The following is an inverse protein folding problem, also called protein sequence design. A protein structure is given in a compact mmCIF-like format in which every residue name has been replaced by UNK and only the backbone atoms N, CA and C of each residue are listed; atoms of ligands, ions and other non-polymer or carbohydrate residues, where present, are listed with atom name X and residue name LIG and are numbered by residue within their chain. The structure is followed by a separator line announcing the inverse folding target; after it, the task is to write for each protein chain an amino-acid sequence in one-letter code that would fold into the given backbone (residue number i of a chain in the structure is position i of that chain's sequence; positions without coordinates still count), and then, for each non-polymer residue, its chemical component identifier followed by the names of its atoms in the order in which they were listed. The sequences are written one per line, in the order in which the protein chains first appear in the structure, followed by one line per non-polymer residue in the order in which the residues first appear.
data_IF_793662766580
#
_entry.id   IF_793662766580
#
_cell.length_a   1.000
_cell.length_b   1.000
_cell.length_c   1.000
_cell.angle_alpha   90.00
_cell.angle_beta   90.00
_cell.angle_gamma   90.00
#
_symmetry.space_group_name_H-M   'P 1'
#
loop_
_entity.id
_entity.type
_entity.pdbx_description
1 polymer ?
#
# COMPACT_ATOMS: atom_id res chain seq x y z
N UNK A 1 19.53 58.29 9.35
CA UNK A 1 20.49 57.35 9.12
C UNK A 1 19.62 55.75 9.30
N UNK A 2 18.93 55.17 8.39
CA UNK A 2 17.97 54.37 8.36
C UNK A 2 19.19 52.87 7.97
N UNK A 3 19.38 51.90 8.72
CA UNK A 3 20.11 51.02 8.59
C UNK A 3 19.48 50.07 8.02
N UNK A 4 19.73 49.27 6.77
CA UNK A 4 19.12 48.00 6.61
C UNK A 4 19.32 46.74 6.74
N UNK A 5 18.58 45.85 7.22
CA UNK A 5 18.75 44.62 7.68
C UNK A 5 18.75 43.91 6.63
N UNK A 6 19.39 43.05 6.29
CA UNK A 6 19.24 42.33 4.78
C UNK A 6 19.06 40.91 5.78
N UNK A 7 17.87 40.28 6.10
CA UNK A 7 17.36 38.85 6.03
C UNK A 7 18.27 37.93 4.96
N UNK A 8 19.35 37.36 5.13
CA UNK A 8 19.44 36.27 4.38
C UNK A 8 18.87 34.65 4.18
N UNK A 9 17.63 34.37 3.70
CA UNK A 9 16.98 33.51 3.79
C UNK A 9 18.29 32.18 3.18
N UNK A 10 18.65 31.73 3.91
CA UNK A 10 19.42 29.90 3.71
C UNK A 10 18.57 28.95 3.62
N UNK A 11 18.13 28.94 2.40
CA UNK A 11 17.37 27.98 1.69
C UNK A 11 18.18 26.57 2.09
N UNK A 12 17.58 25.88 2.95
CA UNK A 12 17.94 24.21 3.25
C UNK A 12 18.05 23.12 1.98
N UNK A 13 18.51 23.45 1.42
CA UNK A 13 18.34 22.42 -0.01
C UNK A 13 19.59 21.18 0.06
N UNK A 14 19.89 21.19 1.28
CA UNK A 14 21.45 20.24 1.57
C UNK A 14 19.73 18.57 1.76
N UNK A 15 19.08 18.54 2.57
CA UNK A 15 18.36 17.45 2.60
C UNK A 15 17.60 16.44 1.61
N UNK A 16 17.29 16.81 0.49
CA UNK A 16 16.65 16.54 -0.55
C UNK A 16 17.41 15.31 -1.48
N UNK A 17 19.20 16.09 -1.52
CA UNK A 17 20.48 15.70 -2.22
C UNK A 17 20.78 14.24 -1.38
N UNK A 18 20.85 14.15 0.12
CA UNK A 18 21.15 12.74 0.94
C UNK A 18 19.86 11.53 0.48
N UNK A 19 18.53 12.00 0.51
CA UNK A 19 17.37 11.04 0.25
C UNK A 19 17.79 10.34 -1.16
N UNK A 20 18.01 11.15 -2.15
CA UNK A 20 18.52 10.59 -3.17
C UNK A 20 19.56 9.66 -3.53
N UNK A 21 20.29 9.95 -2.93
CA UNK A 21 21.81 9.64 -2.71
C UNK A 21 21.67 7.75 -1.84
N UNK A 22 20.76 7.86 -1.15
CA UNK A 22 20.24 6.10 -0.26
C UNK A 22 19.50 5.25 -1.28
N UNK A 23 18.57 5.67 -2.39
CA UNK A 23 18.13 5.09 -3.05
C UNK A 23 18.81 4.03 -4.20
N UNK A 24 20.04 4.78 -4.31
CA UNK A 24 21.27 3.93 -5.60
C UNK A 24 21.82 3.06 -5.44
N UNK A 25 21.90 2.79 -4.18
CA UNK A 25 22.63 1.42 -3.28
C UNK A 25 21.71 0.52 -2.84
N UNK A 26 20.45 0.07 -3.19
CA UNK A 26 19.55 -0.44 -3.34
C UNK A 26 19.58 -1.73 -4.26
N UNK A 27 20.01 -3.03 -4.05
CA UNK A 27 19.99 -3.92 -4.96
C UNK A 27 18.60 -5.02 -4.42
N UNK A 28 17.91 -5.10 -5.82
CA UNK A 28 16.11 -5.50 -6.08
C UNK A 28 17.14 -7.04 -6.86
N UNK A 29 15.89 -7.99 -5.99
CA UNK A 29 16.12 -9.36 -6.04
C UNK A 29 15.16 -9.24 -7.99
N UNK A 30 15.82 -9.87 -8.96
CA UNK A 30 15.24 -10.17 -10.26
C UNK A 30 14.23 -11.14 -9.89
N UNK A 31 13.12 -11.33 -10.80
CA UNK A 31 12.22 -12.21 -10.54
C UNK A 31 12.57 -13.92 -10.76
N UNK A 32 12.41 -14.08 -10.21
CA UNK A 32 12.48 -15.96 -10.42
C UNK A 32 12.64 -16.68 -11.59
N UNK A 33 13.10 -17.58 -11.67
CA UNK A 33 12.62 -18.46 -13.00
C UNK A 33 11.25 -18.98 -12.97
N UNK A 34 10.68 -19.12 -12.32
CA UNK A 34 9.22 -19.72 -11.35
C UNK A 34 8.61 -19.17 -11.77
N UNK A 35 8.60 -17.28 -11.30
CA UNK A 35 8.41 -16.18 -11.51
C UNK A 35 7.48 -15.89 -12.89
N UNK A 36 9.12 -15.88 -13.75
CA UNK A 36 9.09 -15.23 -15.05
C UNK A 36 7.84 -16.38 -15.90
N UNK A 37 8.23 -17.64 -15.43
CA UNK A 37 7.48 -18.63 -15.91
C UNK A 37 6.06 -18.46 -15.73
N UNK A 38 5.56 -18.05 -14.79
CA UNK A 38 4.04 -17.62 -14.78
C UNK A 38 3.81 -16.56 -15.38
N UNK A 39 4.53 -15.54 -15.15
CA UNK A 39 4.33 -14.49 -16.18
C UNK A 39 4.36 -14.50 -17.54
N UNK A 40 4.82 -15.28 -18.17
CA UNK A 40 4.82 -15.77 -19.39
C UNK A 40 4.32 -16.98 -19.97
N UNK A 41 3.57 -17.38 -18.66
CA UNK A 41 2.83 -18.27 -19.52
C UNK A 41 1.82 -18.37 -20.53
N UNK A 42 0.71 -17.33 -20.19
CA UNK A 42 0.18 -16.42 -21.32
C UNK A 42 -0.12 -15.07 -21.55
N UNK A 43 -0.80 -14.33 -22.58
CA UNK A 43 -0.67 -13.43 -23.07
C UNK A 43 -1.09 -11.80 -22.04
N UNK A 44 -0.67 -10.81 -22.76
CA UNK A 44 -0.67 -9.62 -21.58
C UNK A 44 -2.37 -9.24 -21.18
N UNK A 45 -3.12 -9.50 -22.15
CA UNK A 45 -4.56 -9.41 -22.30
C UNK A 45 -5.26 -10.93 -21.16
N UNK A 46 -4.60 -12.18 -21.20
CA UNK A 46 -4.73 -13.29 -20.20
C UNK A 46 -4.76 -13.11 -18.51
N UNK A 47 -5.98 -13.20 -18.05
CA UNK A 47 -5.81 -13.23 -16.90
C UNK A 47 -5.07 -14.11 -15.84
N UNK A 48 -4.79 -13.74 -14.49
CA UNK A 48 -4.10 -14.69 -13.54
C UNK A 48 -5.23 -15.43 -13.05
N UNK A 49 -4.94 -16.93 -12.26
CA UNK A 49 -5.97 -17.65 -11.76
C UNK A 49 -5.33 -16.54 -9.94
N UNK A 50 -6.33 -16.00 -9.39
CA UNK A 50 -6.32 -15.61 -8.14
C UNK A 50 -6.42 -16.34 -6.78
N UNK A 51 -5.22 -16.20 -6.21
CA UNK A 51 -5.35 -17.48 -4.69
C UNK A 51 -6.46 -17.30 -4.06
N UNK A 52 -6.90 -18.11 -3.33
CA UNK A 52 -7.75 -18.15 -2.08
C UNK A 52 -7.57 -18.84 -0.98
N UNK A 53 -8.22 -17.84 0.29
CA UNK A 53 -7.81 -18.53 1.68
C UNK A 53 -8.63 -19.60 1.68
N UNK A 54 -9.40 -20.83 1.17
CA UNK A 54 -9.42 -21.37 1.41
C UNK A 54 -9.08 -22.77 0.37
N UNK A 55 -7.82 -22.36 -0.23
CA UNK A 55 -6.75 -23.11 -0.17
C UNK A 55 -5.66 -23.46 0.36
N UNK A 56 -5.00 -24.28 1.41
CA UNK A 56 -3.95 -24.00 2.07
C UNK A 56 -2.66 -24.09 1.38
N UNK A 57 -2.45 -25.05 0.33
CA UNK A 57 -1.25 -23.61 -0.86
C UNK A 57 -1.04 -22.39 -0.98
N UNK A 58 -2.72 -21.81 -1.70
CA UNK A 58 -2.93 -20.75 -1.74
C UNK A 58 -2.72 -19.38 -0.35
N UNK A 59 -3.25 -20.29 0.66
CA UNK A 59 -3.15 -19.16 1.78
C UNK A 59 -1.40 -19.14 2.39
N UNK A 60 -1.10 -20.14 2.18
CA UNK A 60 0.44 -20.43 2.94
C UNK A 60 1.46 -19.13 1.81
N UNK A 61 1.05 -18.75 0.40
CA UNK A 61 1.33 -17.80 -0.26
C UNK A 61 0.82 -16.04 -0.02
N UNK A 62 -0.06 -16.10 -0.15
CA UNK A 62 -1.19 -15.33 0.96
C UNK A 62 -0.61 -14.36 2.23
N UNK A 63 0.03 -15.34 2.67
CA UNK A 63 0.87 -14.86 4.36
C UNK A 63 1.58 -15.13 4.20
N UNK A 64 2.69 -14.95 3.03
CA UNK A 64 4.16 -14.74 2.67
C UNK A 64 4.32 -13.15 2.40
N UNK A 65 5.44 -12.79 3.31
CA UNK A 65 5.69 -11.24 3.24
C UNK A 65 6.65 -11.06 1.54
N UNK A 66 6.07 -10.33 0.68
CA UNK A 66 6.73 -10.06 -0.80
C UNK A 66 8.25 -9.43 -0.10
N UNK A 67 8.48 -9.28 -1.44
CA UNK A 67 10.06 -8.60 -1.44
C UNK A 67 10.20 -7.47 -2.79
N UNK A 68 10.96 -6.93 -2.55
CA UNK A 68 11.34 -5.61 -3.67
C UNK A 68 11.45 -6.13 -4.85
N UNK A 69 10.64 -5.85 -5.85
CA UNK A 69 11.60 -6.02 -7.69
C UNK A 69 12.06 -5.02 -8.21
N UNK A 70 12.82 -5.05 -8.66
CA UNK A 70 13.46 -4.03 -10.05
C UNK A 70 12.74 -3.34 -10.82
N UNK A 71 12.38 -1.96 -10.39
CA UNK A 71 11.55 -1.14 -11.36
C UNK A 71 11.70 -1.32 -12.92
N UNK A 72 12.95 -1.68 -13.15
CA UNK A 72 13.27 -1.89 -14.71
C UNK A 72 13.65 -3.34 -14.73
N UNK A 73 12.68 -3.97 -14.51
CA UNK A 73 12.71 -5.83 -14.77
C UNK A 73 12.08 -5.66 -16.12
N UNK A 74 12.68 -6.53 -17.15
CA UNK A 74 12.37 -6.66 -18.60
C UNK A 74 10.27 -7.16 -18.54
N UNK A 75 10.50 -7.93 -17.30
CA UNK A 75 8.97 -8.62 -17.29
C UNK A 75 7.81 -7.63 -16.53
N UNK A 76 8.25 -6.68 -15.87
CA UNK A 76 7.17 -6.24 -14.92
C UNK A 76 6.21 -5.55 -16.02
N UNK A 77 6.30 -4.89 -16.98
CA UNK A 77 4.91 -4.76 -17.73
C UNK A 77 4.14 -5.80 -18.13
N UNK A 78 4.53 -6.86 -18.51
CA UNK A 78 3.62 -8.45 -18.87
C UNK A 78 3.16 -8.48 -17.60
N UNK A 79 3.61 -8.50 -16.20
CA UNK A 79 3.16 -8.98 -15.23
C UNK A 79 1.64 -7.82 -15.07
N UNK A 80 2.31 -6.40 -15.23
CA UNK A 80 1.36 -5.30 -15.12
C UNK A 80 0.03 -5.66 -15.84
N UNK A 81 0.42 -5.72 -16.66
CA UNK A 81 -0.88 -5.91 -17.74
C UNK A 81 -1.14 -7.02 -17.78
N UNK A 82 -1.22 -8.08 -17.07
CA UNK A 82 -1.75 -9.14 -16.96
C UNK A 82 -2.73 -9.40 -15.51
N UNK A 83 -1.84 -8.45 -14.22
CA UNK A 83 -2.32 -8.39 -13.37
C UNK A 83 -3.36 -7.21 -13.12
N UNK A 84 -3.89 -6.22 -14.53
CA UNK A 84 -4.33 -5.28 -15.26
C UNK A 84 -5.67 -5.83 -15.68
N UNK A 85 -5.58 -7.01 -16.56
CA UNK A 85 -6.84 -7.58 -17.30
C UNK A 85 -7.27 -8.82 -15.94
N UNK A 86 -6.78 -9.34 -15.03
CA UNK A 86 -6.88 -9.68 -14.02
C UNK A 86 -8.25 -9.23 -13.43
N UNK A 87 -7.52 -8.00 -12.77
CA UNK A 87 -8.42 -6.85 -11.67
C UNK A 87 -9.77 -6.31 -12.25
N UNK A 88 -9.24 -6.29 -14.03
CA UNK A 88 -10.73 -5.77 -14.67
C UNK A 88 -11.42 -6.99 -15.29
N UNK A 89 -11.57 -8.32 -15.08
CA UNK A 89 -12.35 -9.25 -15.19
C UNK A 89 -13.25 -8.97 -14.51
N UNK A 90 -14.81 -9.83 -14.92
CA UNK A 90 -16.18 -9.52 -14.59
C UNK A 90 -15.81 -10.64 -13.27
N UNK A 91 -15.36 -11.62 -13.42
CA UNK A 91 -15.41 -12.60 -12.71
C UNK A 91 -14.72 -12.10 -11.16
N UNK A 92 -13.51 -11.23 -10.86
CA UNK A 92 -12.86 -10.80 -10.53
C UNK A 92 -12.51 -9.47 -10.01
N UNK A 93 -13.64 -8.51 -10.47
CA UNK A 93 -13.74 -7.04 -10.53
C UNK A 93 -13.48 -6.53 -9.79
N UNK A 94 -12.27 -5.95 -9.18
CA UNK A 94 -11.63 -4.74 -7.68
C UNK A 94 -11.72 -3.58 -8.33
N UNK A 95 -11.02 -2.82 -7.30
CA UNK A 95 -10.37 -1.93 -7.33
C UNK A 95 -9.28 -1.64 -6.86
N UNK A 96 -8.44 -2.34 -6.35
CA UNK A 96 -7.22 -2.87 -6.47
C UNK A 96 -7.11 -4.49 -6.61
N UNK A 97 -5.00 -5.01 -7.18
CA UNK A 97 -4.71 -6.17 -7.00
C UNK A 97 -3.30 -6.22 -6.39
N UNK A 98 -3.01 -7.05 -5.76
CA UNK A 98 -1.60 -7.33 -4.88
C UNK A 98 -0.90 -8.38 -6.16
N UNK A 99 -0.02 -8.34 -6.18
CA UNK A 99 0.84 -9.72 -6.99
C UNK A 99 0.85 -10.56 -6.41
N UNK A 100 1.08 -10.94 -4.49
CA UNK A 100 0.75 -12.29 -3.88
C UNK A 100 -0.39 -12.84 -4.19
N UNK A 101 -1.59 -12.18 -4.92
CA UNK A 101 -3.00 -12.81 -5.11
C UNK A 101 -2.85 -13.40 -5.91
N UNK A 102 -1.99 -13.36 -7.12
CA UNK A 102 -2.10 -14.11 -8.18
C UNK A 102 -0.15 -15.17 -8.21
N UNK A 103 0.15 -15.34 -6.86
CA UNK A 103 1.24 -16.32 -6.47
C UNK A 103 2.21 -15.92 -6.87
N UNK A 104 2.83 -14.33 -6.79
CA UNK A 104 4.36 -13.63 -7.31
C UNK A 104 4.27 -13.32 -6.07
N UNK A 105 5.16 -13.35 -4.57
CA UNK A 105 5.62 -12.70 -3.69
C UNK A 105 6.75 -11.51 -3.93
N UNK A 106 6.10 -10.39 -4.94
CA UNK A 106 6.72 -9.33 -5.33
C UNK A 106 6.13 -8.18 -4.59
N UNK A 107 6.83 -6.94 -4.08
CA UNK A 107 5.70 -5.56 -3.69
C UNK A 107 5.54 -4.78 -5.63
N UNK A 108 4.47 -5.15 -5.39
CA UNK A 108 3.10 -4.71 -6.79
C UNK A 108 2.24 -4.69 -6.44
N UNK A 109 1.76 -4.07 -6.91
CA UNK A 109 -0.04 -3.44 -6.68
C UNK A 109 -0.61 -3.04 -8.10
N UNK A 110 -1.66 -3.17 -8.23
CA UNK A 110 -2.77 -2.22 -8.99
C UNK A 110 -3.72 -1.55 -7.84
N UNK A 111 -3.78 -0.31 -8.26
CA UNK A 111 -4.16 0.97 -7.25
C UNK A 111 -5.48 1.42 -8.56
N UNK A 112 -7.05 1.61 -8.27
CA UNK A 112 -7.61 2.71 -8.70
C UNK A 112 -7.74 4.18 -7.81
N UNK A 113 -7.18 5.25 -8.78
CA UNK A 113 -6.84 6.52 -8.21
C UNK A 113 -8.27 7.06 -7.60
N UNK A 114 -8.87 6.99 -7.23
CA UNK A 114 -10.52 7.88 -6.88
C UNK A 114 -9.56 9.64 -6.06
N UNK A 115 -8.48 9.59 -5.91
CA UNK A 115 -8.24 10.60 -5.72
C UNK A 115 -7.82 11.96 -7.04
N UNK A 116 -7.33 10.61 -7.91
CA UNK A 116 -7.04 11.61 -9.01
C UNK A 116 -7.97 11.75 -9.80
N UNK A 117 -8.01 13.15 -10.89
CA UNK A 117 -8.96 12.91 -11.65
C UNK A 117 -8.96 11.94 -13.14
N UNK A 118 -10.45 11.32 -13.40
CA UNK A 118 -10.26 10.37 -14.04
C UNK A 118 -10.53 8.81 -13.75
N UNK A 119 -10.33 8.94 -12.38
CA UNK A 119 -9.79 7.69 -11.38
C UNK A 119 -9.09 6.83 -12.09
N UNK A 120 -8.09 7.58 -12.36
CA UNK A 120 -7.09 6.38 -13.81
C UNK A 120 -6.64 5.01 -12.38
N UNK A 121 -6.24 3.78 -13.14
CA UNK A 121 -5.36 2.91 -12.36
C UNK A 121 -3.97 2.82 -12.76
N UNK A 122 -3.39 2.74 -11.84
CA UNK A 122 -1.47 2.87 -11.72
C UNK A 122 -1.08 1.64 -11.21
N UNK A 123 -0.06 0.85 -11.58
CA UNK A 123 0.55 0.38 -11.23
C UNK A 123 1.68 0.58 -10.48
N UNK A 124 1.80 0.40 -9.03
CA UNK A 124 2.71 0.72 -8.03
C UNK A 124 3.86 -0.46 -7.73
N UNK A 125 5.05 -0.36 -7.77
CA UNK A 125 6.02 -1.14 -7.34
C UNK A 125 6.99 -0.33 -6.15
N UNK A 126 7.23 -1.53 -5.56
CA UNK A 126 7.51 -1.28 -4.40
C UNK A 126 7.53 -0.34 -3.47
N UNK A 127 6.32 -0.41 -3.28
CA UNK A 127 5.68 0.83 -1.92
C UNK A 127 5.89 0.46 -0.79
N UNK A 128 6.11 1.75 -0.18
CA UNK A 128 6.11 2.13 1.35
C UNK A 128 4.94 3.35 1.80
N UNK A 129 4.03 2.51 2.76
CA UNK A 129 3.41 3.60 3.64
C UNK A 129 4.83 4.41 4.78
N UNK A 130 5.04 5.48 4.41
CA UNK A 130 5.76 6.19 5.95
C UNK A 130 5.35 7.03 7.27
N UNK A 131 3.80 6.93 6.80
CA UNK A 131 2.98 7.59 7.35
C UNK A 131 1.84 7.92 6.99
N UNK A 132 0.86 7.43 8.14
CA UNK A 132 -0.41 6.98 8.22
C UNK A 132 -1.18 8.27 9.12
N UNK A 133 -2.35 8.82 9.15
CA UNK A 133 -3.21 9.64 9.66
C UNK A 133 -3.35 8.60 11.23
N UNK A 134 -3.82 9.62 11.78
CA UNK A 134 -4.79 8.92 13.38
C UNK A 134 -6.14 9.05 12.93
N UNK A 135 -6.39 9.64 12.45
CA UNK A 135 -8.27 9.53 11.55
C UNK A 135 -8.29 8.61 10.59
N UNK A 136 -9.32 7.92 11.11
CA UNK A 136 -9.38 6.45 10.39
C UNK A 136 -11.55 6.53 9.95
N UNK A 137 -11.54 6.07 8.87
CA UNK A 137 -12.66 5.25 8.36
C UNK A 137 -12.70 4.21 9.08
N UNK A 138 -14.15 3.46 9.56
CA UNK A 138 -14.58 2.37 9.98
C UNK A 138 -15.41 1.73 8.92
N UNK A 139 -14.43 1.05 7.48
CA UNK A 139 -15.45 0.78 5.98
C UNK A 139 -15.65 -0.93 6.45
N UNK A 140 -16.56 -1.19 5.40
CA UNK A 140 -16.57 -2.52 4.71
C UNK A 140 -15.60 -2.75 3.61
N UNK A 141 -14.83 -4.00 3.97
CA UNK A 141 -14.10 -4.52 3.12
C UNK A 141 -14.62 -5.89 2.24
N UNK A 142 -13.95 -6.35 1.32
CA UNK A 142 -13.80 -7.37 0.83
C UNK A 142 -12.70 -7.64 -0.06
N UNK A 143 -12.18 -9.21 0.03
CA UNK A 143 -10.96 -9.26 -0.78
C UNK A 143 -11.26 -10.57 -1.70
N UNK A 144 -10.67 -10.28 -3.06
CA UNK A 144 -10.82 -11.51 -4.54
C UNK A 144 -10.20 -12.15 -4.01
N UNK A 145 -9.70 -12.77 -2.95
CA UNK A 145 -8.82 -13.79 -2.29
C UNK A 145 -9.59 -14.79 -0.95
N UNK A 146 -10.54 -13.78 -0.57
CA UNK A 146 -11.51 -14.27 0.27
C UNK A 146 -13.07 -13.95 -0.16
N UNK A 147 -13.35 -15.29 -0.61
CA UNK A 147 -14.69 -15.11 -1.14
C UNK A 147 -15.84 -15.15 -0.21
N UNK A 148 -16.63 -14.44 -0.57
CA UNK A 148 -18.27 -14.36 -0.15
C UNK A 148 -18.09 -13.41 1.85
N UNK A 149 -16.68 -13.35 2.18
CA UNK A 149 -16.41 -12.58 3.39
C UNK A 149 -16.46 -11.37 3.20
N UNK A 150 -17.19 -10.54 3.98
CA UNK A 150 -17.01 -9.01 4.03
C UNK A 150 -16.97 -8.71 5.67
N UNK A 151 -16.16 -7.46 6.04
CA UNK A 151 -15.96 -7.12 7.16
C UNK A 151 -15.47 -5.81 7.20
N UNK A 152 -15.61 -5.29 8.83
CA UNK A 152 -15.53 -3.18 8.84
C UNK A 152 -13.97 -3.65 9.29
N UNK A 153 -12.88 -2.86 8.59
CA UNK A 153 -11.64 -2.22 9.03
C UNK A 153 -11.47 -0.68 9.57
N UNK A 154 -10.95 -0.23 10.31
CA UNK A 154 -10.91 0.50 10.06
C UNK A 154 -9.32 0.99 9.44
N UNK A 155 -9.40 1.80 8.88
CA UNK A 155 -8.33 2.25 7.89
C UNK A 155 -7.35 4.28 7.77
N UNK A 156 -6.62 4.25 8.03
CA UNK A 156 -6.57 5.67 7.68
C UNK A 156 -6.58 6.43 6.29
N UNK A 157 -7.62 7.75 6.97
CA UNK A 157 -7.97 8.62 6.05
C UNK A 157 -6.70 9.37 5.49
N UNK A 158 -5.72 9.24 5.51
CA UNK A 158 -4.66 9.83 4.45
C UNK A 158 -3.54 9.37 4.89
N UNK A 159 -2.33 8.95 4.19
CA UNK A 159 -1.26 8.73 4.24
C UNK A 159 -0.26 9.10 3.17
N UNK A 160 1.36 8.83 3.83
CA UNK A 160 2.20 9.24 2.91
C UNK A 160 3.01 8.05 1.98
N UNK A 161 2.98 7.82 1.21
CA UNK A 161 3.06 6.75 -0.35
C UNK A 161 5.07 7.14 -0.77
N UNK A 162 5.66 6.34 -0.66
CA UNK A 162 6.20 6.03 -1.42
C UNK A 162 6.66 5.33 -2.24
N UNK A 163 6.89 4.92 -3.85
CA UNK A 163 6.73 3.87 -4.70
C UNK A 163 7.40 4.24 -6.15
N UNK A 164 7.58 3.10 -7.06
CA UNK A 164 8.24 3.80 -8.39
C UNK A 164 6.88 3.47 -9.56
N UNK A 165 6.90 3.69 -10.62
CA UNK A 165 5.94 3.87 -11.67
C UNK A 165 6.14 2.69 -12.54
N UNK A 166 5.60 2.49 -13.61
CA UNK A 166 5.85 1.09 -14.48
C UNK A 166 7.06 2.27 -15.94
N UNK A 167 7.55 3.28 -15.40
CA UNK A 167 8.44 3.82 -15.82
C UNK A 167 9.36 4.08 -15.41
N UNK A 168 9.93 3.78 -13.91
CA UNK A 168 10.70 3.17 -13.04
C UNK A 168 11.25 4.88 -12.48
N UNK A 169 10.19 5.44 -12.00
CA UNK A 169 10.24 7.45 -11.86
C UNK A 169 9.78 6.99 -10.58
N UNK A 170 10.56 7.38 -9.74
CA UNK A 170 10.24 7.29 -7.86
C UNK A 170 9.24 8.94 -8.15
N UNK A 171 7.84 7.89 -6.80
CA UNK A 171 7.23 8.82 -6.36
C UNK A 171 6.97 9.33 -4.93
N UNK A 172 6.84 10.05 -4.82
CA UNK A 172 6.56 10.82 -2.66
C UNK A 172 5.42 11.44 -2.99
N UNK A 173 3.87 11.10 -2.24
CA UNK A 173 3.04 12.04 -2.53
C UNK A 173 2.07 11.18 -1.32
N UNK A 174 0.94 12.38 -0.62
CA UNK A 174 0.15 12.05 -0.19
C UNK A 174 -1.65 11.30 -0.96
N UNK A 175 -1.65 10.33 -0.09
CA UNK A 175 -2.97 9.82 -0.41
C UNK A 175 -3.90 10.22 0.57
N UNK A 176 -5.22 10.10 -0.40
CA UNK A 176 -6.42 10.19 1.00
C UNK A 176 -7.46 9.75 0.16
N UNK A 177 -8.40 9.59 1.06
CA UNK A 177 -10.00 9.18 1.36
C UNK A 177 -10.13 7.60 1.14
N UNK A 178 -10.73 7.55 0.14
CA UNK A 178 -10.65 6.07 -0.37
C UNK A 178 -9.59 4.96 -0.88
N UNK A 179 -8.82 5.79 -2.24
CA UNK A 179 -7.64 5.91 -2.12
C UNK A 179 -6.56 5.26 -1.05
N UNK A 180 -6.45 5.85 -0.63
CA UNK A 180 -6.19 5.56 0.76
C UNK A 180 -6.26 4.58 1.90
N UNK A 181 -7.50 3.83 1.75
CA UNK A 181 -8.40 2.72 2.38
C UNK A 181 -7.92 1.43 1.25
N UNK A 182 -8.07 1.91 -0.61
CA UNK A 182 -7.28 0.78 -1.17
C UNK A 182 -5.83 0.40 -0.90
N UNK A 183 -4.92 1.51 -0.80
CA UNK A 183 -3.76 1.38 -0.86
C UNK A 183 -3.03 0.43 0.66
N UNK A 184 -4.16 0.57 1.37
CA UNK A 184 -3.45 -0.17 3.29
C UNK A 184 -3.79 -1.67 2.75
N UNK A 185 -5.14 -1.61 2.19
CA UNK A 185 -5.76 -3.47 2.04
C UNK A 185 -4.51 -3.56 0.87
N UNK A 186 -4.38 -3.45 0.00
CA UNK A 186 -3.26 -4.05 -0.85
C UNK A 186 -1.54 -4.08 0.02
N UNK A 187 -1.04 -2.77 0.46
CA UNK A 187 -0.05 -3.39 1.25
C UNK A 187 0.21 -4.33 2.08
N UNK A 188 -1.30 -4.59 2.77
CA UNK A 188 -1.50 -6.15 3.73
C UNK A 188 -1.11 -7.19 2.77
N UNK A 189 -1.20 -7.21 1.78
CA UNK A 189 -1.20 -8.31 1.03
C UNK A 189 0.50 -8.41 1.32
N UNK A 190 1.27 -7.38 0.53
CA UNK A 190 2.49 -7.50 0.29
C UNK A 190 3.29 -7.93 1.78
N UNK A 191 3.10 -7.56 2.53
CA UNK A 191 3.45 -7.96 4.26
C UNK A 191 2.86 -9.88 4.87
N UNK A 192 2.01 -9.96 4.22
CA UNK A 192 1.45 -11.57 4.09
C UNK A 192 0.12 -10.69 5.14
N UNK A 193 -0.57 -10.27 5.26
CA UNK A 193 -1.71 -10.04 6.42
C UNK A 193 -3.04 -9.40 5.57
N UNK A 194 -4.04 -9.86 5.78
CA UNK A 194 -5.57 -10.32 5.25
C UNK A 194 -6.28 -9.38 6.09
N UNK A 195 -7.41 -8.46 5.66
CA UNK A 195 -8.07 -7.64 6.27
C UNK A 195 -8.92 -8.35 7.18
N UNK A 196 -8.79 -9.62 7.17
CA UNK A 196 -9.47 -10.44 8.19
C UNK A 196 -8.35 -10.26 9.72
N UNK A 197 -7.45 -10.31 9.19
CA UNK A 197 -6.57 -10.37 10.80
C UNK A 197 -6.61 -8.86 11.10
N UNK A 198 -6.48 -8.31 10.38
CA UNK A 198 -6.97 -6.85 10.76
C UNK A 198 -7.91 -6.50 11.48
N UNK A 199 -9.38 -7.16 11.24
CA UNK A 199 -10.46 -6.86 12.00
C UNK A 199 -10.43 -7.50 13.93
N UNK A 200 -8.89 -8.62 13.49
CA UNK A 200 -8.87 -9.12 14.80
C UNK A 200 -7.81 -8.87 15.84
N UNK A 201 -7.03 -7.86 14.92
CA UNK A 201 -6.09 -6.70 15.61
C UNK A 201 -6.63 -5.61 15.86
N UNK A 202 -7.83 -4.94 15.59
CA UNK A 202 -8.53 -3.72 15.69
C UNK A 202 -9.00 -4.29 16.98
N UNK A 203 -10.10 -5.28 16.97
CA UNK A 203 -10.28 -5.53 17.99
C UNK A 203 -9.88 -5.30 19.65
N UNK A 204 -9.07 -5.17 19.91
CA UNK A 204 -7.96 -4.76 20.70
C UNK A 204 -7.66 -3.52 21.26
N UNK A 205 -8.25 -2.53 19.94
CA UNK A 205 -7.65 -1.30 19.97
C UNK A 205 -8.62 -0.12 20.56
N UNK A 206 -8.62 0.99 20.81
CA UNK A 206 -9.89 1.74 21.47
C UNK A 206 -9.81 2.80 20.11
N UNK A 207 -10.67 3.10 19.35
CA UNK A 207 -11.22 3.54 18.18
C UNK A 207 -12.41 4.95 19.40
N UNK A 208 -12.11 6.44 19.10
CA UNK A 208 -13.32 7.14 19.45
C UNK A 208 -14.02 7.47 18.50
N UNK A 209 -15.23 7.69 18.48
CA UNK A 209 -15.98 8.10 17.19
C UNK A 209 -15.78 9.59 16.94
N UNK A 210 -15.79 10.22 15.85
CA UNK A 210 -15.74 11.74 15.89
C UNK A 210 -17.21 12.14 15.63
N UNK A 211 -17.15 13.31 16.57
CA UNK A 211 -18.68 14.02 16.82
C UNK A 211 -19.74 14.21 15.60
N UNK A 212 -18.58 14.79 14.32
CA UNK A 212 -18.40 15.37 13.11
C UNK A 212 -18.92 14.60 12.22
N UNK A 213 -18.62 13.20 12.06
CA UNK A 213 -18.75 12.51 11.05
C UNK A 213 -19.31 11.07 11.19
N UNK A 214 -20.28 10.37 10.75
CA UNK A 214 -20.62 8.82 11.10
C UNK A 214 -19.71 8.20 11.02
N UNK A 215 -18.64 8.02 9.43
CA UNK A 215 -17.69 6.97 9.53
C UNK A 215 -16.68 7.27 9.87
N UNK A 216 -16.15 8.28 10.88
CA UNK A 216 -14.74 8.69 11.33
C UNK A 216 -14.64 8.82 12.33
N UNK A 217 -13.35 7.70 12.45
CA UNK A 217 -12.92 7.64 14.10
C UNK A 217 -11.53 7.95 14.34
N UNK A 218 -11.13 7.94 15.45
CA UNK A 218 -9.86 8.29 16.33
C UNK A 218 -9.29 7.26 16.72
N UNK A 219 -7.87 6.83 16.64
CA UNK A 219 -7.28 5.85 17.78
C UNK A 219 -6.68 6.85 18.62
N UNK A 220 -7.29 6.47 20.43
CA UNK A 220 -7.20 7.14 21.40
C UNK A 220 -5.54 6.39 21.66
N UNK A 221 -4.60 7.25 21.45
CA UNK A 221 -3.66 7.00 22.10
C UNK A 221 -3.46 7.14 23.98
N UNK A 222 -3.38 6.21 23.81
CA UNK A 222 -3.32 5.87 26.06
C UNK A 222 -1.91 7.14 26.07
N UNK A 223 -2.58 7.95 26.96
CA UNK A 223 -1.38 8.82 27.62
C UNK A 223 -1.08 7.74 28.36
N UNK A 224 0.75 7.70 27.52
CA UNK A 224 1.65 7.20 28.63
C UNK A 224 1.69 8.17 30.04
N UNK A 225 0.70 7.68 31.12
CA UNK A 225 0.75 8.17 32.34
C UNK A 225 2.62 8.38 32.67
N UNK A 226 3.27 9.61 32.65
CA UNK A 226 4.19 9.90 33.32
C UNK A 226 4.11 10.12 34.91
N UNK A 227 4.43 8.88 35.55
CA UNK A 227 4.25 9.12 36.80
C UNK A 227 4.90 10.22 37.32
N UNK A 228 4.91 11.23 37.81
CA UNK A 228 5.71 11.98 38.44
C UNK A 228 5.90 11.41 40.29
N UNK A 229 6.75 10.56 40.20
CA UNK A 229 7.64 10.60 41.20
C UNK A 229 8.66 10.92 41.20
N UNK A 230 8.81 12.05 41.82
CA UNK A 230 9.71 12.79 42.51
C UNK A 230 8.93 13.60 42.94
N UNK A 231 8.33 13.80 44.39
CA UNK A 231 8.35 14.14 45.86
C UNK A 231 9.17 13.02 46.86
N UNK A 232 10.43 13.32 47.05
CA UNK A 232 10.76 13.34 48.40
C UNK A 232 12.13 14.15 48.78
#
# INVERSE_FOLDING_TARGET
MIKRITFGVLICSTALFAQSKNMNNKTYKPLSKAEISLVKEKKSYDTFRVLLTTSEADLKILKAQSIDIDPKDPNIKLLADRMYATVQDEASKGVGIAAPQIGINRNAVWVQRFDKEGEPFEFIINPRISWYSDIVRHGREGCLSIPDIFGKVYRSLVLRLEYYDLNGNFHDETVEGFTAVIFQHEYDHLIGTLFTDRIKEQEKLNYVKAEVMNDVFYLKKTSIDFDDDDED
#
